data_IF_825863251777
#
_entry.id   IF_825863251777
#
_cell.length_a   1.000
_cell.length_b   1.000
_cell.length_c   1.000
_cell.angle_alpha   90.00
_cell.angle_beta   90.00
_cell.angle_gamma   90.00
#
_symmetry.space_group_name_H-M   'P 1'
#
loop_
_entity.id
_entity.type
_entity.pdbx_description
1 polymer ?
#
# COMPACT_ATOMS: atom_id res chain seq x y z
N UNK A 1 -13.62 -8.58 18.55
CA UNK A 1 -13.57 -7.32 17.48
C UNK A 1 -13.39 -8.13 15.99
N UNK A 2 -14.22 -8.79 15.43
CA UNK A 2 -14.13 -8.83 14.21
C UNK A 2 -13.98 -8.19 13.00
N UNK A 3 -12.67 -7.92 12.81
CA UNK A 3 -12.29 -7.40 11.60
C UNK A 3 -12.87 -7.77 10.47
N UNK A 4 -13.90 -7.56 9.82
CA UNK A 4 -14.17 -7.93 8.55
C UNK A 4 -12.77 -8.17 7.62
N UNK A 5 -12.06 -8.72 7.46
CA UNK A 5 -10.73 -8.46 6.12
C UNK A 5 -11.44 -8.52 4.97
N UNK A 6 -11.54 -7.49 4.32
CA UNK A 6 -12.02 -6.80 2.99
C UNK A 6 -11.65 -7.62 2.28
N UNK A 7 -11.50 -9.05 2.04
CA UNK A 7 -11.35 -9.76 0.56
C UNK A 7 -11.33 -9.14 -0.51
N UNK A 8 -11.07 -7.97 -1.20
CA UNK A 8 -10.71 -7.82 -2.17
C UNK A 8 -10.08 -8.82 -3.41
N UNK A 9 -10.38 -9.15 -4.42
CA UNK A 9 -10.11 -9.80 -5.64
C UNK A 9 -8.74 -8.98 -6.07
N UNK A 10 -7.53 -9.72 -6.45
CA UNK A 10 -6.61 -9.25 -7.23
C UNK A 10 -6.61 -8.40 -8.91
N UNK A 11 -7.69 -8.68 -9.07
CA UNK A 11 -8.20 -7.96 -10.59
C UNK A 11 -9.00 -7.01 -10.38
N UNK A 12 -9.39 -6.85 -9.02
CA UNK A 12 -10.14 -5.32 -9.02
C UNK A 12 -9.16 -4.69 -8.32
N UNK A 13 -8.11 -5.14 -7.42
CA UNK A 13 -7.12 -4.22 -7.19
C UNK A 13 -6.02 -3.68 -7.88
N UNK A 14 -5.73 -4.49 -9.18
CA UNK A 14 -4.97 -4.15 -10.15
C UNK A 14 -5.63 -3.16 -11.13
N UNK A 15 -6.55 -3.01 -10.86
CA UNK A 15 -7.84 -2.33 -11.95
C UNK A 15 -8.00 -0.63 -10.94
N UNK A 16 -8.59 -0.92 -9.67
CA UNK A 16 -8.71 0.21 -8.75
C UNK A 16 -7.62 1.03 -8.20
N UNK A 17 -6.15 0.20 -8.26
CA UNK A 17 -5.35 0.89 -7.46
C UNK A 17 -5.67 1.59 -6.27
N UNK A 18 -6.16 0.93 -5.45
CA UNK A 18 -6.48 1.75 -4.34
C UNK A 18 -5.74 2.70 -3.18
N UNK A 19 -5.61 3.61 -2.59
CA UNK A 19 -4.49 3.94 -2.02
C UNK A 19 -4.79 3.79 -0.68
N UNK A 20 -3.80 2.67 0.13
CA UNK A 20 -3.47 2.24 0.91
C UNK A 20 -3.12 2.62 2.35
N UNK A 21 -3.38 2.54 3.74
CA UNK A 21 -3.03 3.28 4.91
C UNK A 21 -2.37 2.10 5.91
N UNK A 22 -1.09 1.92 6.60
CA UNK A 22 -1.11 1.42 7.92
C UNK A 22 0.41 0.93 8.52
N UNK A 23 0.62 0.13 8.43
CA UNK A 23 2.29 -0.24 8.91
C UNK A 23 2.90 -1.27 8.20
N UNK A 24 4.17 -0.89 7.85
CA UNK A 24 5.42 -1.93 7.07
C UNK A 24 6.11 -1.80 7.91
N UNK A 25 6.85 -2.93 8.23
CA UNK A 25 8.50 -2.75 8.70
C UNK A 25 9.24 -2.85 7.38
N UNK A 26 10.33 -1.60 7.52
CA UNK A 26 11.44 -1.56 6.77
C UNK A 26 12.98 -1.57 6.99
N UNK A 27 13.63 -2.87 7.42
CA UNK A 27 15.23 -2.68 7.69
C UNK A 27 14.90 -2.76 9.19
N UNK A 28 13.81 -3.53 9.45
CA UNK A 28 13.50 -3.64 11.47
C UNK A 28 13.08 -2.37 11.66
N UNK A 29 12.66 -1.33 10.72
CA UNK A 29 12.22 -0.16 11.42
C UNK A 29 10.47 -0.17 11.13
N UNK A 30 9.62 0.01 11.80
CA UNK A 30 7.82 0.42 11.50
C UNK A 30 8.12 1.81 11.09
N UNK A 31 7.15 1.94 9.65
CA UNK A 31 7.30 2.75 8.96
C UNK A 31 5.28 2.66 8.97
N UNK A 32 4.80 3.94 9.75
CA UNK A 32 3.44 3.89 9.61
C UNK A 32 2.96 5.08 8.54
N UNK A 33 2.17 5.01 7.63
CA UNK A 33 1.42 6.17 6.74
C UNK A 33 0.73 5.42 5.60
N UNK A 34 1.05 6.87 4.74
CA UNK A 34 0.31 6.11 3.52
C UNK A 34 0.83 5.34 2.15
N UNK A 35 0.04 5.08 1.62
CA UNK A 35 0.81 4.05 0.07
C UNK A 35 -0.12 4.27 -1.16
N UNK A 36 0.69 5.28 -2.00
CA UNK A 36 0.13 6.24 -3.03
C UNK A 36 0.29 4.90 -4.26
N UNK A 37 -0.26 4.53 -4.99
CA UNK A 37 0.16 3.91 -6.19
C UNK A 37 0.50 5.25 -7.47
N UNK A 38 1.46 4.99 -7.95
CA UNK A 38 2.77 6.05 -8.55
C UNK A 38 3.11 5.23 -10.08
N UNK A 39 3.19 5.60 -11.30
CA UNK A 39 3.57 5.34 -12.26
C UNK A 39 5.14 5.35 -12.33
N UNK A 40 5.93 3.99 -12.15
CA UNK A 40 7.62 4.25 -12.24
C UNK A 40 8.04 4.16 -13.54
N UNK A 41 8.62 5.24 -13.95
CA UNK A 41 9.69 5.13 -15.41
C UNK A 41 10.56 4.45 -15.00
N UNK A 42 11.29 3.86 -14.24
CA UNK A 42 12.39 3.12 -14.12
C UNK A 42 11.96 1.83 -14.78
N UNK A 43 11.02 0.72 -13.77
CA UNK A 43 10.49 -0.37 -13.99
C UNK A 43 9.14 -0.21 -14.51
N UNK A 44 9.05 0.44 -15.15
CA UNK A 44 7.40 0.30 -16.10
C UNK A 44 6.38 0.28 -16.07
N UNK A 45 6.16 -0.08 -14.57
CA UNK A 45 5.24 -0.20 -14.05
C UNK A 45 4.90 0.64 -12.38
N UNK A 46 3.38 0.15 -12.12
CA UNK A 46 2.88 0.82 -10.94
C UNK A 46 3.57 0.08 -9.62
N UNK A 47 4.08 1.50 -8.56
CA UNK A 47 4.61 0.84 -7.40
C UNK A 47 3.77 1.64 -6.48
N UNK A 48 3.73 1.13 -5.33
CA UNK A 48 3.06 1.87 -3.99
C UNK A 48 4.36 2.71 -3.59
N UNK A 49 3.78 4.01 -3.47
CA UNK A 49 5.20 4.81 -2.48
C UNK A 49 4.44 5.43 -1.65
N UNK A 50 5.51 5.62 -0.41
CA UNK A 50 5.39 6.02 1.05
C UNK A 50 5.02 7.10 1.07
N UNK A 51 4.27 7.91 1.59
CA UNK A 51 4.00 8.85 1.71
C UNK A 51 3.73 9.25 3.67
N UNK A 52 4.15 9.81 4.31
CA UNK A 52 3.89 9.90 6.36
C UNK A 52 2.28 10.71 6.43
N UNK A 53 2.18 10.28 7.45
CA UNK A 53 0.67 10.86 7.85
C UNK A 53 0.45 12.40 7.64
N UNK A 54 1.67 12.61 7.46
CA UNK A 54 1.19 14.44 7.24
C UNK A 54 1.29 14.46 5.77
N UNK A 55 1.10 13.63 4.74
CA UNK A 55 1.22 13.79 3.29
C UNK A 55 2.48 13.83 2.47
N UNK A 56 3.54 14.20 3.31
CA UNK A 56 5.04 14.49 2.79
C UNK A 56 5.52 12.81 2.39
N UNK A 57 6.04 13.12 1.17
CA UNK A 57 6.90 12.16 0.42
C UNK A 57 8.06 11.34 1.60
N UNK A 58 7.58 10.05 1.38
CA UNK A 58 8.93 9.68 2.40
C UNK A 58 9.61 8.69 1.38
N UNK A 59 10.62 8.11 2.00
CA UNK A 59 11.88 7.28 1.34
C UNK A 59 11.48 5.81 1.36
N UNK A 60 11.08 4.99 -0.12
CA UNK A 60 10.91 3.88 0.03
C UNK A 60 9.28 3.63 -1.19
N UNK A 61 9.01 2.22 -1.07
CA UNK A 61 7.92 1.87 -1.90
C UNK A 61 7.96 0.05 -1.80
N UNK A 62 6.67 -0.16 -2.75
CA UNK A 62 6.78 -1.55 -3.08
C UNK A 62 6.01 -1.67 -4.29
N UNK A 63 6.22 -3.10 -4.82
CA UNK A 63 5.49 -3.49 -5.76
C UNK A 63 3.90 -3.09 -5.81
N UNK A 64 3.17 -3.54 -6.93
CA UNK A 64 1.89 -3.39 -6.44
C UNK A 64 1.45 -4.75 -5.72
N UNK A 65 1.76 -5.99 -7.07
CA UNK A 65 2.06 -7.27 -5.72
C UNK A 65 2.34 -7.29 -4.59
N UNK A 66 3.42 -6.66 -3.97
CA UNK A 66 3.66 -6.84 -2.76
C UNK A 66 2.40 -5.88 -1.99
N UNK A 67 2.15 -4.62 -2.48
CA UNK A 67 1.09 -4.33 -1.97
C UNK A 67 -0.72 -4.62 -1.96
N UNK A 68 -0.60 -6.03 -2.93
CA UNK A 68 -2.06 -6.45 -2.31
C UNK A 68 -1.81 -7.81 -1.47
N UNK A 69 -0.51 -8.59 -1.42
CA UNK A 69 -0.09 -9.04 -0.60
C UNK A 69 -0.34 -8.33 1.10
N UNK A 70 -0.01 -7.33 1.29
CA UNK A 70 0.04 -6.81 2.66
C UNK A 70 -1.46 -6.33 3.28
N UNK A 71 -2.15 -5.77 2.25
CA UNK A 71 -3.51 -5.72 2.33
C UNK A 71 -4.42 -7.12 2.49
N UNK A 72 -4.12 -8.02 1.58
CA UNK A 72 -4.72 -9.54 2.32
C UNK A 72 -3.95 -9.57 3.95
N UNK A 73 -3.12 -9.64 3.96
CA UNK A 73 -2.90 -9.81 5.52
C UNK A 73 -2.96 -8.87 6.43
N UNK A 74 -3.96 -8.17 6.52
CA UNK A 74 -4.11 -6.89 6.95
C UNK A 74 -3.38 -6.33 7.69
N UNK A 75 -2.20 -6.09 7.23
CA UNK A 75 -0.83 -5.57 7.23
C UNK A 75 -1.31 -3.67 6.73
N UNK A 76 -1.92 -3.56 5.93
CA UNK A 76 -2.27 -2.29 4.67
C UNK A 76 -4.22 -2.34 4.65
N UNK A 77 -4.46 -1.51 5.15
CA UNK A 77 -6.03 -1.50 4.36
C UNK A 77 -6.16 0.16 3.34
N UNK A 78 -7.38 -0.35 2.67
CA UNK A 78 -7.83 0.80 1.77
C UNK A 78 -8.06 1.97 2.68
N UNK A 79 -7.53 2.94 1.62
CA UNK A 79 -7.58 4.65 2.47
C UNK A 79 -9.25 4.65 1.88
N UNK A 80 -10.26 4.92 2.91
CA UNK A 80 -11.48 5.54 2.40
C UNK A 80 -11.18 6.74 2.11
N UNK A 81 -12.08 7.25 1.32
CA UNK A 81 -11.85 8.86 1.21
C UNK A 81 -12.95 9.35 1.72
#
# INVERSE_FOLDING_TARGET
MDEKQISMKYIQFIHQKPALSGSITVNGRSKSGIFMPEWSKYSNSIIYRYHTDRGNKGTGGFSLNRAFFLLNCGRLSILRQ
#
